data_IF_546459297167
#
_entry.id   IF_546459297167
#
_cell.length_a   1.000
_cell.length_b   1.000
_cell.length_c   1.000
_cell.angle_alpha   90.00
_cell.angle_beta   90.00
_cell.angle_gamma   90.00
#
_symmetry.space_group_name_H-M   'P 1'
#
loop_
_entity.id
_entity.type
_entity.pdbx_description
1 polymer ?
#
# COMPACT_ATOMS: atom_id res chain seq x y z
N UNK A 1 -23.75 15.80 -10.71
CA UNK A 1 -22.52 15.36 -11.99
C UNK A 1 -22.05 13.80 -11.72
N UNK A 2 -22.51 13.20 -12.11
CA UNK A 2 -21.88 11.61 -12.54
C UNK A 2 -21.52 11.27 -13.55
N UNK A 3 -20.61 11.41 -13.90
CA UNK A 3 -20.30 10.55 -15.39
C UNK A 3 -18.30 10.53 -15.53
N UNK A 4 -17.88 10.36 -15.29
CA UNK A 4 -16.64 9.02 -16.02
C UNK A 4 -16.20 8.29 -14.77
N UNK A 5 -16.76 7.15 -14.56
CA UNK A 5 -16.03 6.06 -14.05
C UNK A 5 -15.87 5.34 -15.30
N UNK A 6 -14.58 5.47 -15.70
CA UNK A 6 -14.13 3.97 -16.46
C UNK A 6 -13.69 2.65 -16.00
N UNK A 7 -14.10 1.85 -16.28
CA UNK A 7 -13.95 0.45 -15.70
C UNK A 7 -13.36 -0.07 -16.84
N UNK A 8 -11.95 -0.50 -16.31
CA UNK A 8 -10.57 -0.82 -17.16
C UNK A 8 -10.88 -2.49 -17.18
N UNK A 9 -11.96 -2.87 -18.57
CA UNK A 9 -12.16 -4.06 -18.77
C UNK A 9 -10.72 -4.53 -19.66
N UNK A 10 -10.12 -5.30 -18.74
CA UNK A 10 -8.97 -6.21 -19.38
C UNK A 10 -10.13 -7.48 -20.09
N UNK A 11 -9.71 -7.36 -21.25
CA UNK A 11 -10.38 -8.59 -22.54
C UNK A 11 -10.65 -10.35 -21.47
N UNK A 12 -11.36 -10.35 -21.30
CA UNK A 12 -11.88 -11.95 -21.06
C UNK A 12 -11.79 -12.19 -19.31
N UNK A 13 -11.46 -11.56 -18.29
CA UNK A 13 -11.76 -12.13 -17.27
C UNK A 13 -12.69 -10.97 -16.35
N UNK A 14 -13.85 -11.09 -16.23
CA UNK A 14 -14.88 -10.16 -14.81
C UNK A 14 -14.16 -10.56 -13.48
N UNK A 15 -13.20 -9.32 -12.98
CA UNK A 15 -12.74 -9.81 -11.82
C UNK A 15 -13.83 -9.49 -10.96
N UNK A 16 -14.39 -10.73 -10.08
CA UNK A 16 -15.82 -9.93 -9.35
C UNK A 16 -14.80 -9.70 -7.89
N UNK A 17 -13.96 -9.78 -7.46
CA UNK A 17 -13.68 -9.99 -5.84
C UNK A 17 -12.71 -8.75 -5.77
N UNK A 18 -11.78 -8.25 -6.89
CA UNK A 18 -10.85 -6.61 -7.06
C UNK A 18 -11.84 -5.83 -7.76
N UNK A 19 -11.74 -5.35 -7.04
CA UNK A 19 -13.04 -3.84 -8.22
C UNK A 19 -11.53 -2.77 -8.34
N UNK A 20 -11.37 -2.14 -9.65
CA UNK A 20 -10.61 -1.10 -9.70
C UNK A 20 -11.18 0.13 -10.54
N UNK A 21 -10.76 1.30 -9.73
CA UNK A 21 -11.34 2.50 -10.59
C UNK A 21 -10.27 3.44 -10.51
N UNK A 22 -10.78 4.25 -11.51
CA UNK A 22 -9.65 5.77 -12.03
C UNK A 22 -10.52 6.72 -11.47
N UNK A 23 -9.97 7.56 -10.43
CA UNK A 23 -10.46 8.74 -10.17
C UNK A 23 -9.26 9.75 -10.80
N UNK A 24 -9.22 10.66 -11.92
CA UNK A 24 -8.46 11.53 -12.41
C UNK A 24 -7.18 10.76 -12.57
N UNK A 25 -5.99 10.58 -12.00
CA UNK A 25 -4.74 9.78 -11.66
C UNK A 25 -4.64 9.19 -10.36
N UNK A 26 -5.57 8.73 -10.00
CA UNK A 26 -5.64 8.26 -9.03
C UNK A 26 -5.98 6.50 -9.18
N UNK A 27 -5.52 5.45 -9.15
CA UNK A 27 -6.19 4.50 -9.01
C UNK A 27 -6.79 4.03 -7.85
N UNK A 28 -7.58 3.15 -7.89
CA UNK A 28 -8.31 2.56 -6.66
C UNK A 28 -8.97 1.31 -6.72
N UNK A 29 -8.50 0.49 -5.45
CA UNK A 29 -8.25 -0.52 -5.57
C UNK A 29 -9.21 -1.49 -4.37
N UNK A 30 -10.58 -1.98 -4.86
CA UNK A 30 -11.36 -2.47 -3.38
C UNK A 30 -11.24 -3.42 -3.94
N UNK A 31 -11.09 -4.07 -2.51
CA UNK A 31 -11.29 -5.35 -2.07
C UNK A 31 -12.31 -6.08 -2.04
N UNK A 32 -13.39 -6.68 -2.52
CA UNK A 32 -14.63 -6.93 -2.60
C UNK A 32 -14.83 -8.46 -2.50
N UNK A 33 -14.16 -8.76 -1.43
CA UNK A 33 -15.28 -10.55 -0.55
C UNK A 33 -16.06 -9.85 0.86
N UNK A 34 -16.88 -9.35 0.75
CA UNK A 34 -17.02 -9.19 2.36
C UNK A 34 -17.91 -9.80 3.21
N UNK A 35 -18.27 -10.80 2.37
CA UNK A 35 -18.70 -12.24 3.13
C UNK A 35 -17.75 -13.54 3.65
N UNK A 36 -16.64 -13.05 3.42
CA UNK A 36 -15.33 -13.52 3.79
C UNK A 36 -14.21 -12.60 4.82
N UNK A 37 -15.04 -11.66 5.25
CA UNK A 37 -13.80 -10.52 5.18
C UNK A 37 -12.70 -10.09 4.24
N UNK A 38 -12.46 -10.18 3.20
CA UNK A 38 -11.76 -9.95 2.43
C UNK A 38 -10.84 -10.80 2.57
N UNK A 39 -10.85 -12.20 2.98
CA UNK A 39 -9.73 -12.89 3.40
C UNK A 39 -8.90 -13.76 2.61
N UNK A 40 -7.76 -13.51 2.27
CA UNK A 40 -6.26 -13.67 1.45
C UNK A 40 -6.80 -15.30 0.61
N UNK A 41 -6.87 -16.01 0.02
CA UNK A 41 -7.11 -16.46 -0.91
C UNK A 41 -6.18 -16.94 -2.04
N UNK A 42 -5.52 -18.13 -2.85
CA UNK A 42 -4.71 -18.79 -3.40
C UNK A 42 -5.47 -17.48 -4.99
N UNK A 43 -6.62 -17.67 -4.97
CA UNK A 43 -7.23 -17.12 -6.38
C UNK A 43 -7.51 -15.08 -5.94
N UNK A 44 -7.56 -15.45 -4.87
CA UNK A 44 -7.89 -13.60 -4.39
C UNK A 44 -6.17 -12.77 -4.47
N UNK A 45 -5.64 -13.32 -4.09
CA UNK A 45 -4.23 -12.97 -4.09
C UNK A 45 -3.50 -12.86 -5.50
N UNK A 46 -3.65 -13.98 -6.56
CA UNK A 46 -3.30 -13.95 -7.77
C UNK A 46 -4.51 -12.61 -8.57
N UNK A 47 -5.95 -12.69 -8.16
CA UNK A 47 -6.54 -11.39 -8.90
C UNK A 47 -6.19 -9.82 -8.40
N UNK A 48 -5.48 -9.39 -6.90
CA UNK A 48 -4.99 -8.74 -6.43
C UNK A 48 -3.57 -8.52 -6.89
N UNK A 49 -2.74 -9.04 -7.11
CA UNK A 49 -1.59 -8.93 -8.13
C UNK A 49 -1.80 -8.73 -9.18
N UNK A 50 -2.51 -9.05 -10.30
CA UNK A 50 -2.71 -8.96 -11.80
C UNK A 50 -3.13 -7.41 -11.82
N UNK A 51 -3.92 -7.02 -10.72
CA UNK A 51 -4.85 -5.04 -10.48
C UNK A 51 -3.33 -4.84 -10.49
N UNK A 52 -2.75 -4.65 -9.15
CA UNK A 52 -1.84 -3.85 -9.07
C UNK A 52 -0.76 -3.92 -9.88
N UNK A 53 -0.66 -5.20 -11.20
CA UNK A 53 0.63 -4.78 -12.34
C UNK A 53 -0.22 -4.13 -12.97
N UNK A 54 -1.58 -3.53 -13.54
CA UNK A 54 -1.89 -3.48 -14.36
C UNK A 54 -2.01 -2.04 -14.02
N UNK A 55 -2.34 -1.59 -12.59
CA UNK A 55 -2.10 -0.63 -11.85
C UNK A 55 -0.73 0.20 -12.13
N UNK A 56 0.50 -0.40 -12.00
CA UNK A 56 1.28 0.05 -11.78
C UNK A 56 1.83 0.32 -13.44
N UNK A 57 1.52 -0.75 -14.47
CA UNK A 57 1.66 -0.45 -16.06
C UNK A 57 0.80 1.32 -16.47
N UNK A 58 -0.07 1.33 -15.78
CA UNK A 58 -1.18 2.77 -16.74
C UNK A 58 -0.09 4.02 -16.39
N UNK A 59 0.54 4.29 -17.27
CA UNK A 59 0.93 5.81 -16.96
C UNK A 59 0.00 7.16 -16.73
N UNK A 60 -1.60 6.67 -16.73
CA UNK A 60 -2.07 8.06 -16.30
C UNK A 60 -2.27 7.95 -14.46
N UNK A 61 -2.34 6.40 -14.00
CA UNK A 61 -2.09 5.76 -12.46
C UNK A 61 -0.68 7.23 -12.19
N UNK A 62 -0.90 7.58 -11.31
CA UNK A 62 0.46 8.17 -10.65
C UNK A 62 0.35 7.82 -9.12
N UNK A 63 -0.78 7.95 -8.07
CA UNK A 63 -1.01 7.20 -6.95
C UNK A 63 -1.88 6.04 -7.02
N UNK A 64 -1.92 4.92 -6.18
CA UNK A 64 -2.89 3.84 -5.70
C UNK A 64 -3.32 3.71 -4.53
N UNK A 65 -4.65 3.53 -3.88
CA UNK A 65 -5.25 3.45 -2.72
C UNK A 65 -5.97 1.79 -2.96
N UNK A 66 -5.49 1.31 -2.09
CA UNK A 66 -6.07 0.20 -1.72
C UNK A 66 -7.27 0.56 -0.47
N UNK A 67 -8.18 -0.19 -0.73
CA UNK A 67 -9.03 -0.45 0.31
C UNK A 67 -9.94 -1.62 0.58
N UNK A 68 -10.97 -1.89 1.45
CA UNK A 68 -11.65 -3.05 1.68
C UNK A 68 -13.28 -2.41 1.58
N UNK A 69 -14.21 -3.70 1.09
CA UNK A 69 -15.66 -3.71 0.94
C UNK A 69 -16.17 -3.92 2.22
N UNK A 70 -17.13 -3.67 3.17
CA UNK A 70 -17.67 -3.98 4.56
C UNK A 70 -16.62 -3.89 5.54
N UNK A 71 -16.50 -4.84 6.33
CA UNK A 71 -16.16 -4.59 8.13
C UNK A 71 -14.63 -5.08 7.72
N UNK A 72 -13.74 -5.09 6.85
CA UNK A 72 -12.26 -5.53 6.95
C UNK A 72 -11.77 -4.76 6.04
N UNK A 73 -10.64 -4.53 5.91
CA UNK A 73 -9.73 -4.07 4.64
C UNK A 73 -9.23 -5.54 4.46
N UNK A 74 -8.18 -6.09 5.18
CA UNK A 74 -8.50 -7.74 4.86
C UNK A 74 -7.76 -8.50 6.40
N UNK A 75 -8.96 -9.62 7.00
CA UNK A 75 -9.05 -9.92 7.94
C UNK A 75 -8.02 -11.44 8.70
N UNK A 76 -7.11 -11.49 7.24
CA UNK A 76 -5.87 -12.87 6.73
C UNK A 76 -6.20 -13.08 6.18
N UNK A 77 -5.50 -14.50 5.67
CA UNK A 77 -5.35 -15.69 5.47
C UNK A 77 -6.83 -16.36 4.71
N UNK A 78 -7.14 -16.94 4.20
CA UNK A 78 -8.09 -18.05 3.87
C UNK A 78 -7.71 -19.45 5.13
N UNK A 79 -8.24 -20.16 6.18
CA UNK A 79 -7.41 -21.12 6.40
C UNK A 79 -7.91 -22.09 6.46
N UNK A 80 -8.84 -22.19 5.33
CA UNK A 80 -9.73 -23.35 5.44
C UNK A 80 -8.94 -24.20 3.83
N UNK A 81 -8.35 -22.68 3.06
CA UNK A 81 -7.94 -23.19 2.19
C UNK A 81 -6.09 -23.56 2.56
N UNK A 82 -5.52 -22.93 3.46
CA UNK A 82 -4.36 -23.23 4.34
C UNK A 82 -3.85 -24.47 5.09
N UNK A 83 -5.01 -25.13 5.94
CA UNK A 83 -5.29 -25.73 6.49
C UNK A 83 -4.79 -27.11 6.16
N UNK A 84 -5.14 -27.66 4.86
CA UNK A 84 -4.62 -29.29 4.70
C UNK A 84 -3.49 -28.94 3.58
N UNK A 85 -2.69 -27.85 3.85
CA UNK A 85 -1.22 -27.65 2.89
C UNK A 85 -0.48 -28.12 3.71
N UNK A 86 0.53 -29.26 2.86
CA UNK A 86 1.76 -29.39 3.14
C UNK A 86 3.01 -28.24 3.01
N UNK A 87 4.53 -28.72 4.28
CA UNK A 87 5.42 -27.19 3.53
C UNK A 87 5.42 -26.89 2.85
N UNK A 88 5.13 -27.57 1.29
CA UNK A 88 6.17 -27.11 0.44
C UNK A 88 4.63 -25.82 -0.42
N UNK A 89 3.55 -27.05 -0.28
CA UNK A 89 2.48 -26.11 -0.63
C UNK A 89 2.26 -24.64 0.25
N UNK A 90 2.53 -24.72 1.49
CA UNK A 90 2.41 -23.46 1.68
C UNK A 90 3.54 -22.33 1.51
N UNK A 91 4.59 -22.68 1.54
CA UNK A 91 5.76 -22.09 0.84
C UNK A 91 5.66 -21.34 -0.39
N UNK A 92 4.81 -22.14 -1.03
CA UNK A 92 4.14 -21.92 -2.39
C UNK A 92 3.43 -20.41 -2.46
N UNK A 93 2.34 -20.74 -1.87
CA UNK A 93 0.86 -19.97 -1.04
C UNK A 93 1.54 -18.69 -0.39
N UNK A 94 2.59 -18.67 0.68
CA UNK A 94 3.56 -17.09 1.01
C UNK A 94 4.15 -16.65 -0.38
N UNK A 95 4.65 -17.19 -1.18
CA UNK A 95 5.49 -16.72 -1.76
C UNK A 95 4.88 -15.57 -2.77
N UNK A 96 3.66 -16.39 -3.43
CA UNK A 96 2.71 -15.36 -4.20
C UNK A 96 2.21 -13.63 -3.10
N UNK A 97 2.31 -14.40 -1.85
CA UNK A 97 1.65 -13.36 -1.39
C UNK A 97 2.90 -12.00 -0.98
N UNK A 98 3.81 -12.61 -1.03
CA UNK A 98 4.92 -12.00 -0.64
C UNK A 98 5.53 -11.41 -1.94
N UNK A 99 5.51 -11.93 -2.92
CA UNK A 99 5.44 -10.90 -4.17
C UNK A 99 5.14 -9.77 -4.64
N UNK A 100 3.83 -10.02 -4.09
CA UNK A 100 2.78 -9.22 -3.99
C UNK A 100 2.72 -7.78 -2.82
N UNK A 101 3.41 -8.39 -1.95
CA UNK A 101 3.92 -6.97 -1.06
C UNK A 101 4.94 -6.66 -1.34
N UNK A 102 6.00 -7.27 -2.01
CA UNK A 102 7.13 -6.83 -2.68
C UNK A 102 7.29 -5.45 -3.51
N UNK A 103 5.95 -6.18 -4.80
CA UNK A 103 5.55 -5.31 -5.77
C UNK A 103 4.75 -4.14 -5.21
N UNK A 104 3.81 -3.74 -4.23
CA UNK A 104 3.52 -2.78 -3.65
C UNK A 104 4.19 -2.09 -3.28
N UNK A 105 5.56 -2.45 -2.52
CA UNK A 105 6.64 -1.62 -1.44
C UNK A 105 7.47 -1.08 -2.90
N UNK A 106 8.15 -1.82 -4.10
CA UNK A 106 8.91 -1.31 -4.92
C UNK A 106 8.50 -0.78 -5.93
N UNK A 107 7.00 -0.92 -6.43
CA UNK A 107 6.67 0.01 -7.22
C UNK A 107 6.72 1.64 -7.42
N UNK A 108 7.17 1.67 -8.78
CA UNK A 108 7.57 3.61 -8.57
C UNK A 108 6.36 4.32 -7.98
N UNK A 109 5.06 3.67 -7.84
CA UNK A 109 4.24 4.82 -7.74
C UNK A 109 3.99 4.84 -6.32
N UNK A 110 3.34 6.01 -5.67
CA UNK A 110 2.97 6.12 -4.08
C UNK A 110 1.88 4.88 -4.01
N UNK A 111 1.73 3.87 -2.87
CA UNK A 111 0.95 3.18 -2.67
C UNK A 111 -0.07 3.77 -1.71
N UNK A 112 -1.21 4.04 -0.74
CA UNK A 112 -1.71 4.51 0.25
C UNK A 112 -2.88 3.38 0.83
N UNK A 113 -2.73 2.90 2.15
CA UNK A 113 -3.71 1.84 2.85
C UNK A 113 -4.56 2.91 2.93
N UNK A 114 -6.04 2.76 2.80
CA UNK A 114 -7.15 3.17 3.39
C UNK A 114 -7.66 1.83 4.40
N UNK A 115 -7.50 2.00 5.39
CA UNK A 115 -7.77 0.77 6.41
C UNK A 115 -9.14 0.71 7.35
N UNK A 116 -9.92 0.57 6.34
CA UNK A 116 -11.41 0.66 6.42
C UNK A 116 -12.29 -0.06 7.92
N UNK A 117 -11.37 -1.14 8.43
CA UNK A 117 -11.53 -1.86 9.58
C UNK A 117 -10.90 -3.10 9.63
N UNK A 118 -11.01 -4.12 9.82
CA UNK A 118 -10.14 -5.61 10.28
C UNK A 118 -8.48 -5.43 9.01
N UNK A 119 -7.49 -5.14 9.67
CA UNK A 119 -6.29 -5.62 8.67
C UNK A 119 -5.31 -6.41 9.98
N UNK A 120 -5.81 -7.58 10.13
CA UNK A 120 -4.92 -8.90 10.45
C UNK A 120 -4.23 -10.04 9.94
N UNK A 121 -3.46 -10.40 10.32
CA UNK A 121 -2.69 -11.47 9.28
C UNK A 121 -1.88 -10.90 8.31
N UNK A 122 -2.02 -11.79 7.21
CA UNK A 122 -1.63 -11.52 5.80
C UNK A 122 -2.22 -9.89 5.30
N UNK A 123 -3.40 -9.27 6.14
CA UNK A 123 -3.88 -8.49 5.68
C UNK A 123 -2.92 -6.92 6.10
N UNK A 124 -2.48 -7.23 7.24
CA UNK A 124 -1.86 -6.21 8.01
C UNK A 124 -0.48 -6.17 7.20
N UNK A 125 0.06 -7.21 7.27
CA UNK A 125 1.01 -7.62 5.81
C UNK A 125 1.29 -6.80 4.78
N UNK A 126 0.07 -7.03 3.57
CA UNK A 126 -0.36 -5.73 2.40
C UNK A 126 -0.36 -4.62 2.72
N UNK A 127 -1.15 -3.76 4.30
CA UNK A 127 -1.08 -2.58 4.54
C UNK A 127 0.42 -2.10 4.67
N UNK A 128 1.43 -3.38 5.48
CA UNK A 128 2.57 -2.76 5.66
C UNK A 128 3.39 -2.38 4.49
N UNK A 129 3.39 -3.03 4.24
CA UNK A 129 3.64 -2.71 2.16
C UNK A 129 3.18 -1.50 1.58
N UNK A 130 2.40 -1.12 1.99
CA UNK A 130 1.67 0.52 1.04
C UNK A 130 3.14 1.26 1.92
N UNK A 131 2.80 2.49 1.82
CA UNK A 131 3.52 3.19 2.00
C UNK A 131 3.22 4.67 2.84
N UNK A 132 2.07 4.84 3.25
CA UNK A 132 1.07 5.42 3.82
C UNK A 132 0.04 4.65 4.12
N UNK A 133 -0.75 4.55 5.40
CA UNK A 133 -1.92 4.02 5.98
C UNK A 133 -1.97 5.21 6.70
N UNK A 134 -3.80 5.53 6.37
CA UNK A 134 -4.91 5.97 7.24
C UNK A 134 -5.64 5.06 7.79
N UNK A 135 -6.39 4.85 8.84
CA UNK A 135 -7.13 3.98 9.40
C UNK A 135 -8.26 4.93 9.81
N UNK A 136 -9.50 3.52 9.51
CA UNK A 136 -10.88 4.20 10.21
C UNK A 136 -10.36 4.20 12.04
N UNK A 137 -11.17 5.08 12.35
CA UNK A 137 -11.51 4.83 14.39
C UNK A 137 -12.00 3.18 14.71
N UNK A 138 -12.66 2.79 13.96
CA UNK A 138 -13.01 1.32 13.88
C UNK A 138 -12.16 0.29 13.59
N UNK A 139 -10.80 0.16 13.21
CA UNK A 139 -9.85 -0.55 12.72
C UNK A 139 -9.53 -0.86 13.44
N UNK A 140 -9.22 -2.08 13.59
CA UNK A 140 -8.17 -3.36 14.52
C UNK A 140 -6.89 -3.60 13.28
N UNK A 141 -5.72 -3.76 14.14
CA UNK A 141 -4.78 -4.15 13.42
C UNK A 141 -3.64 -4.93 14.04
N UNK A 142 -3.11 -6.08 13.67
CA UNK A 142 -2.59 -7.27 14.46
C UNK A 142 -1.83 -8.28 13.15
N UNK A 143 -1.31 -8.68 13.97
CA UNK A 143 -0.31 -10.14 13.61
C UNK A 143 -0.76 -11.63 14.42
N UNK A 144 -2.17 -12.07 14.15
CA UNK A 144 -2.20 -13.00 15.40
C UNK A 144 -1.99 -14.86 15.34
N UNK A 145 -1.05 -14.77 13.93
CA UNK A 145 -0.86 -16.24 13.75
C UNK A 145 -0.08 -17.03 14.34
N UNK A 146 0.80 -16.29 15.71
CA UNK A 146 1.25 -17.14 16.55
C UNK A 146 -0.47 -18.23 17.44
N UNK A 147 -1.16 -18.02 17.45
CA UNK A 147 -2.53 -18.68 18.13
C UNK A 147 -3.43 -19.15 17.38
N UNK A 148 -2.59 -19.28 16.18
CA UNK A 148 -2.64 -20.68 15.30
C UNK A 148 -1.62 -22.02 15.36
N UNK A 149 -0.41 -21.17 15.77
CA UNK A 149 0.92 -22.42 15.84
C UNK A 149 1.67 -21.89 14.81
N UNK A 150 1.46 -20.82 13.88
CA UNK A 150 2.27 -20.26 13.03
C UNK A 150 2.94 -19.35 13.00
N UNK A 151 3.88 -18.27 11.57
CA UNK A 151 4.24 -17.05 11.64
C UNK A 151 3.97 -16.48 10.64
N UNK A 152 3.92 -15.07 10.77
CA UNK A 152 3.26 -14.63 9.50
C UNK A 152 4.63 -14.84 8.24
N UNK A 153 3.78 -14.88 6.76
CA UNK A 153 4.05 -15.79 5.77
C UNK A 153 4.58 -14.77 4.57
N UNK A 154 4.24 -13.72 4.86
CA UNK A 154 4.44 -12.36 3.67
C UNK A 154 5.24 -11.32 3.99
N UNK A 155 6.11 -10.79 5.10
CA UNK A 155 7.21 -10.30 5.87
C UNK A 155 6.38 -9.02 6.80
N UNK A 156 5.49 -9.72 7.65
CA UNK A 156 5.15 -9.11 8.72
C UNK A 156 5.78 -8.85 9.79
N UNK A 157 6.65 -9.97 10.08
CA UNK A 157 7.57 -9.84 10.95
C UNK A 157 8.48 -8.90 10.47
N UNK A 158 9.01 -8.67 9.22
CA UNK A 158 9.97 -7.91 8.54
C UNK A 158 9.89 -6.33 8.56
N UNK A 159 8.68 -5.86 8.10
CA UNK A 159 7.81 -4.75 8.06
C UNK A 159 7.29 -4.32 9.32
N UNK A 160 6.89 -4.80 9.86
CA UNK A 160 6.37 -4.00 11.54
C UNK A 160 7.45 -3.75 12.03
N UNK A 161 8.54 -4.62 13.02
CA UNK A 161 9.81 -3.78 13.64
C UNK A 161 10.12 -2.79 12.72
N UNK A 162 10.51 -2.89 11.41
CA UNK A 162 11.46 -1.54 11.01
C UNK A 162 10.40 -0.34 11.02
N UNK A 163 8.65 -0.20 11.47
CA UNK A 163 7.72 0.48 11.33
C UNK A 163 7.79 0.97 13.28
N UNK A 164 7.66 0.50 14.02
CA UNK A 164 7.29 0.22 15.10
C UNK A 164 8.41 0.29 16.12
N UNK A 165 9.43 -0.17 15.70
CA UNK A 165 10.55 -0.99 16.56
C UNK A 165 10.13 -1.87 17.48
N UNK A 166 11.74 -2.81 17.65
CA UNK A 166 11.27 -4.80 18.33
C UNK A 166 10.41 -4.60 19.13
N UNK A 167 10.70 -3.67 20.06
CA UNK A 167 9.83 -3.90 21.28
C UNK A 167 8.19 -4.30 21.47
N UNK A 168 7.36 -3.26 20.64
CA UNK A 168 6.33 -3.71 20.35
C UNK A 168 5.81 -4.19 19.18
N UNK A 169 6.89 -4.51 18.08
CA UNK A 169 6.35 -5.67 17.08
C UNK A 169 6.64 -7.02 18.06
N UNK A 170 7.31 -7.12 18.63
CA UNK A 170 7.75 -8.58 19.61
C UNK A 170 6.22 -8.57 20.89
N UNK A 171 5.96 -7.63 21.07
CA UNK A 171 5.32 -7.82 22.26
C UNK A 171 3.48 -8.30 21.25
N UNK A 172 2.77 -7.28 20.22
CA UNK A 172 2.06 -7.58 19.55
C UNK A 172 2.07 -9.08 18.76
N UNK A 173 3.31 -9.11 17.85
CA UNK A 173 3.45 -11.00 17.40
C UNK A 173 3.51 -11.74 18.24
N UNK A 174 4.28 -11.73 19.85
CA UNK A 174 4.27 -12.71 20.77
C UNK A 174 2.85 -12.96 21.45
N UNK A 175 2.01 -12.33 21.85
CA UNK A 175 0.77 -12.01 22.50
C UNK A 175 -0.82 -12.49 21.28
N UNK A 176 -0.10 -12.08 19.61
CA UNK A 176 -1.46 -12.06 18.64
C UNK A 176 -2.21 -11.28 19.10
N UNK A 177 -2.01 -10.10 19.88
CA UNK A 177 -2.95 -9.00 20.56
C UNK A 177 -3.15 -8.25 19.04
N UNK A 178 -4.49 -8.15 18.33
CA UNK A 178 -4.95 -7.02 17.89
C UNK A 178 -4.88 -5.64 18.55
N UNK A 179 -4.47 -4.48 18.26
CA UNK A 179 -4.69 -3.26 18.65
C UNK A 179 -5.68 -2.48 17.90
N UNK A 180 -6.30 -1.26 18.79
CA UNK A 180 -6.95 -0.53 17.98
C UNK A 180 -6.31 0.79 17.22
N UNK A 181 -7.05 1.78 16.26
CA UNK A 181 -6.60 2.75 15.51
C UNK A 181 -5.80 3.84 16.20
N UNK A 182 -6.45 4.22 17.89
CA UNK A 182 -5.53 4.56 18.32
C UNK A 182 -4.58 4.84 18.53
N UNK A 183 -4.58 3.04 19.17
CA UNK A 183 -2.89 2.76 19.61
C UNK A 183 -2.29 2.93 18.41
N UNK A 184 -2.34 2.53 16.98
CA UNK A 184 -2.01 2.07 16.10
C UNK A 184 -0.91 3.54 15.54
N UNK A 185 -2.12 5.01 15.89
CA UNK A 185 -1.42 5.93 15.74
C UNK A 185 -0.15 6.14 16.39
N UNK A 186 -0.22 5.93 17.77
CA UNK A 186 0.59 6.19 18.55
C UNK A 186 1.73 5.54 18.87
N UNK A 187 1.60 4.69 18.19
CA UNK A 187 3.15 3.96 17.60
C UNK A 187 4.01 3.73 16.48
N UNK A 188 3.16 4.94 15.75
CA UNK A 188 3.51 5.21 14.26
C UNK A 188 2.96 4.36 13.35
N UNK A 189 2.50 3.05 13.69
CA UNK A 189 1.63 2.26 13.06
C UNK A 189 1.25 2.79 11.13
N UNK A 190 0.03 3.57 11.73
CA UNK A 190 -1.42 4.76 10.75
C UNK A 190 -0.26 6.23 11.11
N UNK A 191 -0.90 6.75 10.28
CA UNK A 191 -0.38 7.86 9.93
C UNK A 191 -1.40 9.11 10.35
N UNK A 192 -2.93 8.68 10.07
CA UNK A 192 -4.16 9.32 10.64
C UNK A 192 -5.12 8.12 10.77
N UNK A 193 -6.12 8.95 11.80
CA UNK A 193 -7.11 7.79 12.35
C UNK A 193 -8.15 9.31 11.91
N UNK A 194 -9.24 8.71 11.74
CA UNK A 194 -10.33 9.64 11.01
C UNK A 194 -11.71 8.24 11.21
N UNK A 195 -12.80 9.16 11.34
CA UNK A 195 -14.23 8.72 11.39
C UNK A 195 -14.25 7.65 9.78
N UNK A 196 -14.97 6.61 10.36
CA UNK A 196 -15.51 5.73 8.49
C UNK A 196 -15.36 6.69 7.85
N UNK A 197 -16.57 7.50 7.94
CA UNK A 197 -17.11 8.14 6.62
C UNK A 197 -16.13 8.90 5.74
N UNK A 198 -15.12 9.49 6.74
CA UNK A 198 -14.26 10.20 6.26
C UNK A 198 -12.84 10.14 5.79
N UNK A 199 -12.35 8.64 5.87
CA UNK A 199 -11.45 8.02 5.45
C UNK A 199 -11.29 8.22 3.93
N UNK A 200 -12.38 7.93 3.39
CA UNK A 200 -11.91 7.81 1.58
C UNK A 200 -11.70 9.46 1.26
N UNK A 201 -12.36 10.17 1.83
CA UNK A 201 -12.50 11.57 1.56
C UNK A 201 -11.32 12.10 1.62
N UNK A 202 -10.43 11.77 2.55
CA UNK A 202 -9.41 12.45 3.23
C UNK A 202 -7.93 11.62 2.40
N UNK A 203 -8.15 10.25 2.39
CA UNK A 203 -7.16 9.67 1.24
C UNK A 203 -7.22 10.02 -0.25
N UNK A 204 -8.44 10.38 -0.44
CA UNK A 204 -8.29 11.04 -1.90
C UNK A 204 -7.65 12.64 -1.68
N UNK A 205 -7.91 13.24 -0.93
CA UNK A 205 -7.40 14.32 -0.76
C UNK A 205 -5.85 14.79 -0.70
N UNK A 206 -5.08 13.46 0.31
CA UNK A 206 -4.02 12.92 0.14
C UNK A 206 -3.59 13.06 -1.01
N UNK A 207 -3.93 11.66 -1.57
CA UNK A 207 -3.95 11.44 -3.50
C UNK A 207 -3.77 12.25 -4.32
N UNK A 208 -4.96 13.19 -4.27
CA UNK A 208 -5.05 14.07 -4.87
C UNK A 208 -3.35 15.55 -4.63
N UNK A 209 -3.27 15.70 -3.44
CA UNK A 209 -2.33 16.78 -3.13
C UNK A 209 -0.81 15.93 -4.08
N UNK A 210 -0.64 14.78 -3.55
CA UNK A 210 0.40 14.09 -4.34
C UNK A 210 0.56 14.30 -5.70
N UNK A 211 -0.81 14.00 -6.09
CA UNK A 211 -0.51 14.04 -7.74
C UNK A 211 -0.52 15.57 -8.23
N UNK A 212 -0.50 16.63 -7.54
CA UNK A 212 -0.22 17.52 -8.16
C UNK A 212 1.55 18.15 -8.32
N UNK A 213 2.27 17.21 -7.74
CA UNK A 213 3.55 17.38 -7.37
C UNK A 213 4.12 16.47 -9.11
N UNK A 214 5.41 17.15 -9.17
CA UNK A 214 6.52 16.27 -10.14
C UNK A 214 6.62 14.82 -10.17
N UNK A 215 6.20 13.72 -10.62
CA UNK A 215 5.73 12.22 -10.20
C UNK A 215 7.10 11.61 -10.55
N UNK A 216 8.28 12.19 -11.02
CA UNK A 216 9.58 11.66 -11.45
C UNK A 216 10.90 12.48 -9.70
N UNK A 217 10.24 13.07 -9.40
CA UNK A 217 10.71 13.34 -8.04
C UNK A 217 9.99 12.53 -7.10
N UNK A 218 8.92 12.52 -7.15
CA UNK A 218 7.65 11.02 -5.93
C UNK A 218 8.68 10.06 -5.81
N UNK A 219 8.66 9.81 -7.42
CA UNK A 219 9.39 8.42 -7.87
C UNK A 219 10.73 7.96 -7.23
N UNK A 220 11.46 8.87 -7.82
CA UNK A 220 12.81 9.11 -7.23
C UNK A 220 12.93 9.23 -5.58
N UNK A 221 12.41 9.82 -4.72
CA UNK A 221 12.13 10.29 -3.37
C UNK A 221 11.62 8.89 -2.75
N UNK A 222 10.55 7.70 -3.05
CA UNK A 222 10.50 6.42 -2.99
C UNK A 222 11.48 5.62 -2.79
N UNK A 223 12.32 5.89 -4.18
CA UNK A 223 13.42 4.77 -4.18
C UNK A 223 14.27 5.13 -3.23
N UNK A 224 14.48 6.45 -2.72
CA UNK A 224 15.37 6.44 -1.88
C UNK A 224 15.70 6.05 -0.45
N UNK A 225 14.27 6.49 -0.08
CA UNK A 225 13.33 6.11 0.80
C UNK A 225 13.61 4.37 1.34
N UNK A 226 13.15 3.79 0.53
CA UNK A 226 13.18 2.48 0.27
C UNK A 226 14.82 1.91 0.44
N UNK A 227 15.22 2.20 -0.16
CA UNK A 227 16.73 2.35 -0.14
C UNK A 227 17.26 2.18 0.83
N UNK A 228 17.46 3.51 1.99
CA UNK A 228 17.48 3.44 2.94
C UNK A 228 17.45 2.15 4.30
N UNK A 229 16.24 1.25 4.15
CA UNK A 229 16.17 0.56 4.74
C UNK A 229 17.22 -1.00 4.77
N UNK A 230 17.59 -0.76 3.98
CA UNK A 230 18.90 -1.95 4.07
C UNK A 230 20.35 -1.33 3.91
N UNK A 231 20.35 -0.05 3.89
CA UNK A 231 21.71 0.55 3.52
C UNK A 231 21.97 1.74 4.69
N UNK A 232 23.67 1.33 4.68
CA UNK A 232 24.18 2.74 5.74
C UNK A 232 23.75 4.30 5.05
N UNK A 233 23.42 5.20 6.13
CA UNK A 233 23.58 6.57 5.68
C UNK A 233 24.68 7.12 4.67
N UNK A 234 25.76 6.31 4.26
CA UNK A 234 26.92 6.70 3.49
C UNK A 234 26.75 6.22 2.26
N UNK A 235 25.75 4.92 1.83
CA UNK A 235 25.52 4.88 0.51
C UNK A 235 24.04 4.98 0.50
N UNK A 236 23.25 5.55 1.19
CA UNK A 236 21.97 6.18 1.08
C UNK A 236 22.49 7.16 0.83
N UNK A 237 23.17 8.53 1.01
CA UNK A 237 23.38 9.39 0.72
C UNK A 237 23.82 9.49 -0.69
N UNK A 238 24.85 8.76 -0.89
CA UNK A 238 26.05 8.54 -2.48
C UNK A 238 24.30 8.23 -3.39
N UNK A 239 23.43 7.18 -3.10
CA UNK A 239 22.45 6.91 -4.05
C UNK A 239 21.56 7.98 -4.13
N UNK A 240 20.91 9.14 -3.02
CA UNK A 240 19.99 9.67 -3.13
C UNK A 240 21.04 11.09 -4.07
N UNK A 241 22.11 11.34 -3.73
CA UNK A 241 22.98 12.41 -4.68
C UNK A 241 22.94 11.94 -6.17
N UNK A 242 22.84 10.57 -6.33
CA UNK A 242 22.94 10.32 -8.02
C UNK A 242 21.13 10.50 -8.07
N UNK A 243 20.10 10.19 -7.86
CA UNK A 243 18.73 10.67 -8.19
C UNK A 243 18.67 11.68 -7.90
N UNK A 244 19.24 12.43 -7.41
CA UNK A 244 18.91 14.23 -7.44
C UNK A 244 19.62 14.25 -8.46
N UNK A 245 21.14 14.16 -8.71
CA UNK A 245 21.36 14.88 -10.46
C UNK A 245 20.39 14.51 -11.70
N UNK A 246 20.17 12.69 -11.71
CA UNK A 246 18.88 12.37 -12.99
C UNK A 246 18.07 13.60 -13.12
N UNK A 247 17.19 13.91 -11.81
CA UNK A 247 16.17 15.04 -11.91
C UNK A 247 16.67 15.95 -12.96
N UNK A 248 17.94 16.70 -12.69
CA UNK A 248 18.17 18.00 -13.43
C UNK A 248 18.18 17.90 -14.98
N UNK A 249 18.14 17.07 -15.91
CA UNK A 249 17.68 16.38 -17.06
C UNK A 249 16.26 16.99 -17.86
N UNK A 250 15.46 16.89 -17.08
CA UNK A 250 13.68 16.59 -16.80
C UNK A 250 13.04 18.22 -17.24
N UNK A 251 12.15 18.08 -18.10
CA UNK A 251 11.43 19.14 -18.01
C UNK A 251 10.91 19.65 -16.92
N UNK A 252 10.51 18.70 -16.14
CA UNK A 252 9.85 19.37 -14.64
C UNK A 252 10.46 19.92 -13.68
N UNK A 253 11.58 19.69 -13.79
CA UNK A 253 12.85 20.39 -12.94
C UNK A 253 12.79 21.58 -13.46
N UNK A 254 12.80 22.14 -14.68
CA UNK A 254 12.93 23.61 -15.20
C UNK A 254 11.69 24.29 -14.93
N UNK A 255 10.61 23.39 -14.88
CA UNK A 255 8.95 23.96 -14.91
C UNK A 255 9.15 24.43 -13.43
N UNK A 256 9.42 23.23 -12.41
CA UNK A 256 9.59 23.46 -10.94
C UNK A 256 10.57 24.53 -10.17
N UNK A 257 11.21 24.40 -10.91
CA UNK A 257 12.54 25.54 -10.09
C UNK A 257 12.36 27.32 -10.51
N UNK A 258 11.78 27.17 -12.15
CA UNK A 258 11.60 28.19 -12.95
C UNK A 258 10.49 29.14 -12.26
N UNK A 259 9.34 27.82 -11.95
CA UNK A 259 7.81 28.51 -11.90
C UNK A 259 8.26 29.20 -10.15
N UNK A 260 8.62 28.85 -9.16
CA UNK A 260 9.19 29.10 -7.73
C UNK A 260 9.41 30.61 -8.23
N UNK A 261 10.40 30.45 -9.12
CA UNK A 261 11.62 31.97 -9.17
C UNK A 261 10.48 32.72 -9.67
N UNK A 262 9.53 32.62 -10.50
CA UNK A 262 8.76 33.81 -10.90
C UNK A 262 7.43 33.56 -10.52
N UNK A 263 7.87 33.05 -9.04
CA UNK A 263 6.39 32.97 -7.84
C UNK A 263 5.09 32.86 -8.96
N UNK A 264 4.79 31.89 -9.49
CA UNK A 264 3.85 30.66 -10.11
C UNK A 264 3.13 30.11 -8.93
N UNK A 265 2.05 30.48 -8.67
CA UNK A 265 0.98 29.88 -7.60
C UNK A 265 0.52 28.70 -8.41
N UNK A 266 0.47 28.22 -9.95
CA UNK A 266 -0.27 26.80 -10.19
C UNK A 266 0.64 26.23 -11.37
N UNK A 267 1.54 25.27 -10.95
CA UNK A 267 2.89 24.71 -11.58
C UNK A 267 2.40 23.26 -12.43
N UNK A 268 2.53 23.51 -13.44
CA UNK A 268 1.74 22.08 -14.14
C UNK A 268 3.08 21.25 -14.69
N UNK A 269 3.57 20.31 -14.04
CA UNK A 269 4.29 19.53 -13.95
C UNK A 269 3.92 18.20 -15.28
N UNK A 270 5.07 18.22 -16.45
CA UNK A 270 4.66 16.91 -17.12
C UNK A 270 4.82 15.51 -17.21
N UNK A 271 5.77 15.03 -16.18
CA UNK A 271 6.54 13.55 -15.71
C UNK A 271 7.55 12.95 -17.29
N UNK A 272 8.09 14.10 -17.67
CA UNK A 272 9.05 14.23 -18.58
C UNK A 272 10.26 14.84 -18.55
#
# INVERSE_FOLDING_TARGET
MAENCRTVQQKGKIMKNVLFEKHNHIGIITFNRPESLNALSSGFVQEIHDTVKAAEADDEVYVLVLTGTGKSFIAGADIEEMYPMGPEEIFEFSSYATELNMRLEKMPKPVIAAINGYALGGGLEVALACDIRYASETAKMGLPEVKLGVICGSGGTQRLCRIVGDSIAKEMIFTGRAIDAQEAMRIGLVNKVLPQEELMPAVLELAEEICRYGQLAIRASKKCINFAQDHDIEEGSLYERQRFSELFVTEDQKIGMGGFLRKEKDIKFKNR
#
